data_IF_013099969674
#
_entry.id   IF_013099969674
#
_cell.length_a   1.000
_cell.length_b   1.000
_cell.length_c   1.000
_cell.angle_alpha   90.00
_cell.angle_beta   90.00
_cell.angle_gamma   90.00
#
_symmetry.space_group_name_H-M   'P 1'
#
loop_
_entity.id
_entity.type
_entity.pdbx_description
1 polymer ?
#
# COMPACT_ATOMS: atom_id res chain seq x y z
N UNK A 1 -14.18 3.03 11.49
CA UNK A 1 -14.78 1.82 11.96
C UNK A 1 -15.82 0.82 11.17
N UNK A 2 -16.99 1.58 10.46
CA UNK A 2 -17.48 1.07 9.47
C UNK A 2 -17.18 0.34 8.47
N UNK A 3 -16.29 1.67 7.75
CA UNK A 3 -15.57 1.15 6.19
C UNK A 3 -14.95 0.40 6.23
N UNK A 4 -14.22 -0.08 7.50
CA UNK A 4 -13.35 -0.67 7.25
C UNK A 4 -13.58 -2.46 7.40
N UNK A 5 -15.29 -2.31 8.56
CA UNK A 5 -15.92 -3.71 8.01
C UNK A 5 -16.22 -4.33 6.72
N UNK A 6 -16.80 -2.98 6.20
CA UNK A 6 -17.43 -3.78 4.99
C UNK A 6 -16.58 -4.08 4.15
N UNK A 7 -15.06 -3.36 4.32
CA UNK A 7 -14.31 -3.63 3.36
C UNK A 7 -13.58 -5.22 3.22
N UNK A 8 -13.15 -5.41 4.58
CA UNK A 8 -12.50 -6.56 5.14
C UNK A 8 -13.64 -7.99 4.90
N UNK A 9 -15.03 -7.62 4.82
CA UNK A 9 -15.96 -8.44 4.34
C UNK A 9 -15.84 -8.76 2.82
N UNK A 10 -16.18 -7.74 2.07
CA UNK A 10 -15.46 -7.40 0.74
C UNK A 10 -14.67 -8.07 0.01
N UNK A 11 -13.30 -7.95 0.75
CA UNK A 11 -12.02 -8.52 0.81
C UNK A 11 -12.32 -10.07 0.85
N UNK A 12 -12.49 -10.91 1.69
CA UNK A 12 -13.13 -11.80 2.14
C UNK A 12 -13.90 -12.57 0.88
N UNK A 13 -15.64 -12.04 0.54
CA UNK A 13 -16.18 -12.47 -0.13
C UNK A 13 -15.65 -12.74 -1.78
N UNK A 14 -14.67 -11.42 -2.18
CA UNK A 14 -14.51 -11.12 -3.83
C UNK A 14 -13.08 -12.28 -3.52
N UNK A 15 -12.60 -12.61 -2.77
CA UNK A 15 -11.16 -13.44 -2.82
C UNK A 15 -10.22 -12.30 -2.83
N UNK A 16 -9.97 -11.16 -2.61
CA UNK A 16 -9.03 -10.30 -2.17
C UNK A 16 -8.27 -10.68 -1.02
N UNK A 17 -8.91 -11.56 -0.08
CA UNK A 17 -8.28 -12.15 1.10
C UNK A 17 -8.25 -13.45 0.66
N UNK A 18 -7.86 -14.43 0.74
CA UNK A 18 -7.80 -15.91 0.98
C UNK A 18 -6.69 -16.06 2.31
N UNK A 19 -7.67 -17.01 2.89
CA UNK A 19 -6.59 -18.06 4.05
C UNK A 19 -6.52 -19.58 3.82
N UNK A 20 -5.50 -19.87 3.99
CA UNK A 20 -5.03 -21.17 3.45
C UNK A 20 -3.47 -21.48 3.60
N UNK A 21 -2.67 -22.26 2.90
CA UNK A 21 -1.09 -22.19 2.82
C UNK A 21 -0.92 -21.95 1.27
N UNK A 22 -0.22 -21.01 1.39
CA UNK A 22 0.16 -20.10 0.30
C UNK A 22 1.65 -19.96 0.31
N UNK A 23 2.34 -20.02 -0.78
CA UNK A 23 4.13 -19.85 -1.28
C UNK A 23 4.11 -18.28 -1.88
N UNK A 24 4.49 -17.18 -1.02
CA UNK A 24 4.64 -15.80 -1.68
C UNK A 24 5.42 -15.91 -2.70
N UNK A 25 5.60 -15.03 -3.65
CA UNK A 25 6.85 -14.74 -4.71
C UNK A 25 8.80 -14.80 -4.24
N UNK A 26 8.43 -14.42 -3.11
CA UNK A 26 9.26 -15.00 -1.94
C UNK A 26 10.15 -16.27 -1.22
N UNK A 27 9.38 -17.02 -2.21
CA UNK A 27 9.35 -18.26 -1.66
C UNK A 27 8.85 -18.74 0.25
N UNK A 28 8.72 -17.54 0.49
CA UNK A 28 8.42 -18.24 2.02
C UNK A 28 6.71 -17.96 2.24
N UNK A 29 6.12 -19.11 3.01
CA UNK A 29 4.67 -19.44 3.55
C UNK A 29 4.15 -18.20 4.03
N UNK A 30 3.12 -18.38 3.73
CA UNK A 30 1.77 -17.83 4.51
C UNK A 30 1.03 -18.32 4.99
N UNK A 31 0.15 -17.71 5.41
CA UNK A 31 -1.31 -18.08 6.10
C UNK A 31 -2.53 -17.61 5.53
N UNK A 32 -1.71 -16.91 4.64
CA UNK A 32 -2.56 -15.73 3.73
C UNK A 32 -2.52 -15.15 2.68
N UNK A 33 -3.26 -14.65 1.47
CA UNK A 33 -3.01 -14.21 0.16
C UNK A 33 -3.36 -12.64 -0.08
N UNK A 34 -3.02 -11.59 -0.20
CA UNK A 34 -3.82 -9.90 -0.80
C UNK A 34 -3.69 -10.27 -2.01
N UNK A 35 -4.53 -9.35 -2.35
CA UNK A 35 -4.48 -9.19 -3.91
C UNK A 35 -5.53 -7.77 -4.03
N UNK A 36 -4.90 -6.44 -3.81
CA UNK A 36 -6.05 -5.69 -4.38
C UNK A 36 -6.20 -5.07 -5.57
N UNK A 37 -5.44 -5.71 -6.29
CA UNK A 37 -5.54 -5.20 -7.49
C UNK A 37 -7.11 -5.88 -8.55
N UNK A 38 -7.33 -6.71 -7.67
CA UNK A 38 -9.04 -7.15 -8.04
C UNK A 38 -10.25 -6.42 -7.45
N UNK A 39 -9.58 -4.87 -6.38
CA UNK A 39 -10.92 -4.00 -5.92
C UNK A 39 -11.00 -2.95 -6.88
N UNK A 40 -10.27 -2.89 -8.20
CA UNK A 40 -10.34 -2.14 -9.25
C UNK A 40 -11.35 -2.61 -10.31
N UNK A 41 -11.76 -4.31 -10.29
CA UNK A 41 -12.64 -4.70 -11.15
C UNK A 41 -14.05 -4.72 -10.08
N UNK A 42 -14.42 -3.48 -9.30
CA UNK A 42 -15.35 -3.03 -8.48
C UNK A 42 -15.51 -1.86 -8.00
N UNK A 43 -15.75 -0.87 -9.09
CA UNK A 43 -15.52 0.49 -9.23
C UNK A 43 -16.39 1.30 -7.96
N UNK A 44 -16.89 0.54 -7.17
CA UNK A 44 -17.91 1.20 -6.09
C UNK A 44 -16.85 1.43 -4.60
N UNK A 45 -16.27 0.09 -4.54
CA UNK A 45 -15.65 -0.44 -3.64
C UNK A 45 -13.94 0.42 -3.32
N UNK A 46 -13.80 0.32 -4.60
CA UNK A 46 -12.97 0.90 -5.17
C UNK A 46 -12.71 2.60 -5.07
N UNK A 47 -13.50 2.89 -5.43
CA UNK A 47 -13.56 4.45 -4.94
C UNK A 47 -13.96 5.31 -3.74
N UNK A 48 -14.75 4.39 -3.00
CA UNK A 48 -14.65 3.65 -1.55
C UNK A 48 -13.81 3.93 -0.82
N UNK A 49 -12.71 3.14 -0.86
CA UNK A 49 -11.11 2.82 -0.65
C UNK A 49 -10.23 4.02 -0.78
N UNK A 50 -10.41 4.53 -2.25
CA UNK A 50 -9.89 5.85 -2.35
C UNK A 50 -10.60 7.28 -1.55
N UNK A 51 -11.93 7.36 -1.71
CA UNK A 51 -11.61 7.94 -0.63
C UNK A 51 -11.55 8.28 0.75
N UNK A 52 -11.77 6.88 1.69
CA UNK A 52 -10.94 7.09 2.87
C UNK A 52 -9.39 7.12 2.70
N UNK A 53 -8.27 6.73 2.06
CA UNK A 53 -7.11 7.07 1.79
C UNK A 53 -7.05 8.57 1.57
N UNK A 54 -7.72 9.57 0.94
CA UNK A 54 -7.80 10.30 0.73
C UNK A 54 -7.94 11.48 1.77
N UNK A 55 -9.13 10.79 3.07
CA UNK A 55 -9.62 11.10 4.29
C UNK A 55 -8.17 10.75 5.11
N UNK A 56 -7.60 10.03 5.05
CA UNK A 56 -6.61 9.87 6.34
C UNK A 56 -5.60 10.73 6.19
N UNK A 57 -5.14 10.73 4.58
CA UNK A 57 -3.66 11.91 4.49
C UNK A 57 -4.49 13.37 4.95
N UNK A 58 -5.43 13.67 4.52
CA UNK A 58 -6.13 14.77 4.53
C UNK A 58 -5.94 14.98 6.26
N UNK A 59 -6.51 14.00 7.20
CA UNK A 59 -6.59 14.22 8.46
C UNK A 59 -4.91 13.95 9.11
N UNK A 60 -4.18 13.72 8.84
CA UNK A 60 -2.60 13.32 8.92
C UNK A 60 -1.48 14.17 8.90
N UNK A 61 -1.68 14.72 7.40
CA UNK A 61 -0.53 15.44 6.48
C UNK A 61 -1.21 16.60 6.32
N UNK A 62 -2.16 16.70 5.88
CA UNK A 62 -3.42 17.76 4.77
C UNK A 62 -2.80 17.39 3.19
N UNK A 63 -4.00 17.66 2.61
CA UNK A 63 -3.50 17.67 1.11
C UNK A 63 -2.69 18.62 0.13
N UNK A 64 -2.46 19.61 0.91
CA UNK A 64 -1.62 20.79 0.61
C UNK A 64 -0.22 20.89 0.59
N UNK A 65 -0.12 19.63 1.46
CA UNK A 65 1.25 19.47 2.22
C UNK A 65 2.66 18.44 1.64
N UNK A 66 2.12 18.26 0.12
CA UNK A 66 3.02 17.28 -0.77
C UNK A 66 2.52 18.05 -2.05
N UNK A 67 3.15 17.92 -2.97
CA UNK A 67 3.59 18.66 -3.86
C UNK A 67 2.93 17.34 -5.39
N UNK A 68 3.57 16.14 -5.19
CA UNK A 68 3.29 15.72 -5.77
C UNK A 68 2.98 13.54 -5.57
N UNK A 69 2.46 12.58 -6.13
CA UNK A 69 2.19 11.43 -5.47
C UNK A 69 3.26 11.25 -6.35
N UNK A 70 4.05 9.50 -5.32
CA UNK A 70 4.74 8.61 -6.20
C UNK A 70 4.26 6.96 -5.72
N UNK A 71 4.49 6.34 -6.42
CA UNK A 71 4.32 4.45 -6.20
C UNK A 71 5.74 4.12 -6.63
N UNK A 72 5.64 2.43 -6.65
CA UNK A 72 6.12 1.84 -7.73
C UNK A 72 5.18 0.75 -8.26
N UNK A 73 5.25 0.62 -9.51
CA UNK A 73 4.58 -0.21 -9.94
C UNK A 73 4.33 -1.73 -9.66
N UNK A 74 3.68 -2.40 -9.51
CA UNK A 74 2.45 -2.45 -10.37
C UNK A 74 0.98 -2.31 -9.63
N UNK A 75 0.86 -2.72 -8.30
CA UNK A 75 -0.19 -2.54 -7.32
C UNK A 75 -0.50 -1.63 -7.05
N UNK A 76 0.39 -0.72 -6.32
CA UNK A 76 0.68 0.56 -6.32
C UNK A 76 0.26 1.91 -7.54
N UNK A 77 0.12 1.58 -8.14
CA UNK A 77 0.47 2.53 -9.43
C UNK A 77 -1.34 2.63 -10.07
N UNK A 78 -1.85 1.80 -9.71
CA UNK A 78 -3.17 1.47 -9.42
C UNK A 78 -3.98 2.35 -8.58
N UNK A 79 -3.66 2.34 -7.25
CA UNK A 79 -4.26 3.11 -6.23
C UNK A 79 -3.83 4.57 -6.75
N UNK A 80 -2.50 4.91 -6.61
CA UNK A 80 -1.69 6.00 -6.50
C UNK A 80 -2.39 7.04 -8.03
N UNK A 81 -2.73 6.54 -9.04
CA UNK A 81 -3.49 7.10 -9.68
C UNK A 81 -4.77 7.31 -10.13
N UNK A 82 -5.99 6.79 -9.19
CA UNK A 82 -7.16 6.65 -8.71
C UNK A 82 -6.96 8.12 -7.53
N UNK A 83 -6.19 8.01 -6.91
CA UNK A 83 -5.78 9.07 -5.46
C UNK A 83 -5.24 10.62 -6.45
N UNK A 84 -4.64 10.33 -7.37
CA UNK A 84 -3.68 11.42 -7.99
C UNK A 84 -4.75 12.39 -8.88
N UNK A 85 -5.76 11.25 -9.54
CA UNK A 85 -7.18 12.15 -10.22
C UNK A 85 -8.02 12.57 -9.41
N UNK A 86 -7.82 12.26 -8.06
CA UNK A 86 -9.07 12.72 -7.09
C UNK A 86 -8.44 13.97 -6.37
N UNK A 87 -7.63 13.63 -6.46
CA UNK A 87 -6.32 15.14 -5.42
C UNK A 87 -6.12 16.02 -6.38
N UNK A 88 -6.41 15.76 -7.52
CA UNK A 88 -5.38 16.97 -8.53
C UNK A 88 -4.34 17.00 -8.41
N UNK A 89 -3.30 16.18 -8.05
CA UNK A 89 -1.90 16.10 -7.83
C UNK A 89 -1.06 15.29 -8.90
N UNK A 90 -0.16 15.79 -9.53
CA UNK A 90 0.43 15.06 -9.99
C UNK A 90 0.75 13.85 -9.95
N UNK A 91 1.77 12.65 -10.90
CA UNK A 91 1.87 11.45 -10.20
C UNK A 91 3.29 10.94 -10.94
N UNK A 92 3.91 10.59 -10.13
CA UNK A 92 5.48 9.79 -10.81
C UNK A 92 5.01 8.61 -10.00
N UNK A 93 6.42 8.04 -10.98
CA UNK A 93 6.57 6.17 -10.59
C UNK A 93 7.64 5.83 -10.77
N UNK A 94 8.38 4.86 -9.66
CA UNK A 94 9.80 3.93 -10.19
C UNK A 94 9.88 3.25 -10.98
N UNK A 95 10.32 2.86 -11.83
CA UNK A 95 10.81 1.52 -12.26
C UNK A 95 11.04 0.49 -11.43
N UNK A 96 10.35 -0.81 -11.58
CA UNK A 96 11.29 -1.88 -10.96
C UNK A 96 12.57 -2.33 -11.42
N UNK A 97 12.57 -2.08 -12.58
CA UNK A 97 13.75 -2.43 -13.58
C UNK A 97 14.14 -1.35 -14.47
N UNK A 98 15.87 -1.00 -14.48
CA UNK A 98 16.48 -0.38 -15.26
C UNK A 98 16.40 -0.61 -16.63
N UNK A 99 16.00 0.18 -17.56
CA UNK A 99 16.61 -0.25 -18.92
C UNK A 99 17.90 -0.78 -19.54
N UNK A 100 18.15 -1.64 -19.85
CA UNK A 100 18.97 -1.79 -20.65
C UNK A 100 20.03 -0.92 -21.67
N UNK A 101 18.46 -0.47 -22.15
CA UNK A 101 19.18 0.62 -23.33
C UNK A 101 18.25 2.26 -23.33
N UNK A 102 18.96 2.95 -23.39
CA UNK A 102 18.20 4.38 -22.59
C UNK A 102 18.47 5.58 -21.84
N UNK A 103 18.09 6.61 -21.72
CA UNK A 103 18.47 7.68 -20.43
C UNK A 103 18.04 6.78 -19.12
N UNK A 104 19.17 7.05 -18.36
CA UNK A 104 18.99 5.99 -17.14
C UNK A 104 18.01 6.42 -16.33
N UNK A 105 17.12 7.39 -16.55
CA UNK A 105 16.18 7.67 -15.25
C UNK A 105 14.97 6.55 -15.08
N UNK A 106 14.98 6.36 -13.65
CA UNK A 106 14.40 5.48 -13.06
C UNK A 106 13.10 5.84 -12.86
N UNK A 107 13.24 7.11 -12.73
CA UNK A 107 11.64 7.63 -12.42
C UNK A 107 11.07 8.73 -13.72
N UNK A 108 9.28 8.23 -13.63
CA UNK A 108 8.80 8.41 -15.17
C UNK A 108 7.62 9.10 -14.46
N UNK A 109 8.32 10.61 -14.79
CA UNK A 109 6.68 11.88 -14.68
C UNK A 109 7.63 12.40 -14.54
N UNK A 110 7.31 14.08 -13.69
CA UNK A 110 8.34 15.37 -13.28
C UNK A 110 8.57 15.50 -12.39
N UNK A 111 10.04 15.72 -11.87
CA UNK A 111 10.55 15.84 -10.66
C UNK A 111 11.64 16.93 -10.29
N UNK A 112 11.58 18.28 -9.21
CA UNK A 112 12.48 18.67 -9.25
C UNK A 112 12.60 18.83 -7.54
N UNK A 113 14.16 19.04 -7.11
CA UNK A 113 14.65 19.56 -6.21
C UNK A 113 13.88 19.75 -5.24
N UNK A 114 13.68 19.73 -4.21
CA UNK A 114 13.09 20.06 -3.02
C UNK A 114 11.56 19.56 -2.86
N UNK A 115 10.70 18.74 -3.89
CA UNK A 115 9.54 18.66 -4.16
C UNK A 115 9.03 17.81 -3.38
N UNK A 116 8.11 18.11 -2.75
CA UNK A 116 7.29 17.09 -1.24
C UNK A 116 6.69 15.63 -2.31
N UNK A 117 7.18 14.63 -1.96
CA UNK A 117 6.75 13.21 -2.53
C UNK A 117 5.60 12.95 -1.72
N UNK A 118 4.52 11.86 -1.93
CA UNK A 118 3.56 11.54 -0.97
C UNK A 118 4.04 9.69 -1.46
N UNK A 119 4.76 8.76 -0.86
CA UNK A 119 4.74 7.36 -1.14
C UNK A 119 3.50 6.93 -1.07
N UNK A 120 2.83 6.30 -2.31
CA UNK A 120 1.83 5.24 -2.12
C UNK A 120 1.88 3.78 -2.51
N UNK A 121 1.47 2.68 -1.96
CA UNK A 121 1.43 1.77 -2.17
C UNK A 121 -0.08 0.69 -2.06
N UNK A 122 -0.60 -0.03 -2.69
CA UNK A 122 -1.34 -1.43 -2.23
C UNK A 122 -1.49 -1.59 -0.85
N UNK A 123 -0.41 -2.79 -0.76
CA UNK A 123 -0.38 -3.74 0.03
C UNK A 123 1.50 -3.40 0.60
N UNK A 124 1.50 -3.20 2.26
CA UNK A 124 2.86 -3.25 2.88
C UNK A 124 2.96 -4.47 3.26
N UNK A 125 4.36 -5.06 2.55
CA UNK A 125 4.98 -6.91 3.22
C UNK A 125 5.90 -6.27 3.91
N UNK A 126 7.46 -6.71 3.55
CA UNK A 126 8.69 -6.38 4.12
C UNK A 126 9.54 -4.97 3.86
N UNK A 127 8.60 -3.84 3.11
CA UNK A 127 8.81 -2.64 2.71
C UNK A 127 9.88 -2.49 1.88
N UNK A 128 10.21 -3.41 1.12
CA UNK A 128 11.66 -3.33 0.16
C UNK A 128 11.51 -2.58 -0.62
N UNK A 129 10.39 -2.74 -1.72
CA UNK A 129 10.23 -2.54 -3.01
C UNK A 129 9.52 -0.98 -2.56
N UNK A 130 8.95 -0.53 -1.18
CA UNK A 130 8.63 0.89 -1.45
C UNK A 130 10.27 1.51 -1.24
N UNK A 131 10.63 1.18 -0.25
CA UNK A 131 12.39 1.26 0.52
C UNK A 131 13.40 1.50 -0.70
N UNK A 132 13.29 0.66 -1.79
CA UNK A 132 14.09 0.93 -3.02
C UNK A 132 13.77 1.99 -3.83
N UNK A 133 12.55 2.18 -4.02
CA UNK A 133 11.48 3.23 -4.57
C UNK A 133 11.78 4.60 -3.94
N UNK A 134 11.96 4.79 -2.71
CA UNK A 134 11.98 5.55 -1.85
C UNK A 134 13.82 6.24 -1.76
N UNK A 135 14.34 5.47 -2.09
CA UNK A 135 15.70 5.66 -1.79
C UNK A 135 16.02 6.88 -3.43
N UNK A 136 15.75 5.64 -4.89
CA UNK A 136 15.76 6.63 -6.07
C UNK A 136 15.02 7.84 -6.21
N UNK A 137 14.06 7.97 -5.47
CA UNK A 137 12.92 9.37 -5.43
C UNK A 137 14.28 10.52 -4.53
N UNK A 138 14.53 9.57 -3.33
CA UNK A 138 15.70 11.07 -2.43
C UNK A 138 16.94 10.88 -3.32
N UNK A 139 17.39 10.18 -3.89
CA UNK A 139 18.53 10.40 -4.25
C UNK A 139 18.33 11.56 -5.70
N UNK A 140 17.39 11.37 -5.90
CA UNK A 140 16.99 12.84 -7.11
C UNK A 140 16.62 13.90 -6.73
N UNK A 141 16.72 13.95 -4.96
CA UNK A 141 16.83 15.27 -4.47
C UNK A 141 15.02 15.52 -3.95
N UNK A 142 14.35 14.85 -4.34
CA UNK A 142 12.96 15.41 -3.46
C UNK A 142 12.75 15.19 -1.81
N UNK A 143 12.07 15.39 -1.54
CA UNK A 143 11.64 15.91 0.25
C UNK A 143 10.24 14.51 0.16
N UNK A 144 10.95 12.95 0.80
CA UNK A 144 9.76 12.03 1.02
C UNK A 144 9.57 11.50 2.78
N UNK A 145 8.40 12.07 3.08
CA UNK A 145 8.52 11.95 4.59
C UNK A 145 7.79 10.79 5.45
N UNK A 146 6.03 10.48 4.39
CA UNK A 146 5.36 9.90 4.61
C UNK A 146 5.07 8.18 3.67
N UNK A 147 4.88 7.61 3.88
CA UNK A 147 3.57 6.66 2.84
C UNK A 147 2.43 6.25 3.47
N UNK A 148 2.10 6.09 2.21
CA UNK A 148 0.94 5.37 3.04
C UNK A 148 0.44 3.97 1.96
N UNK A 149 -0.53 2.92 2.58
CA UNK A 149 -0.73 1.94 2.03
C UNK A 149 -2.45 1.56 2.49
N UNK A 150 -3.09 0.62 1.59
CA UNK A 150 -4.00 0.09 1.71
C UNK A 150 -3.98 -0.81 3.10
N UNK A 151 -3.55 -1.86 2.85
CA UNK A 151 -3.46 -3.26 3.91
C UNK A 151 -1.58 -2.88 4.07
N UNK A 152 -1.35 -2.96 5.81
CA UNK A 152 -0.21 -3.31 5.66
C UNK A 152 -0.06 -5.16 6.15
N UNK A 153 0.66 -5.73 6.29
CA UNK A 153 0.75 -7.26 6.55
C UNK A 153 1.33 -7.27 7.96
N UNK A 154 1.72 -6.16 9.01
CA UNK A 154 2.39 -6.33 9.78
C UNK A 154 4.04 -6.88 9.83
N UNK A 155 4.54 -7.38 8.76
CA UNK A 155 5.69 -8.00 8.19
C UNK A 155 6.90 -7.19 7.90
N UNK A 156 6.82 -6.21 8.73
CA UNK A 156 8.46 -5.52 8.69
C UNK A 156 8.48 -4.23 8.39
N UNK A 157 7.81 -3.47 7.37
CA UNK A 157 7.57 -2.83 6.68
C UNK A 157 7.68 -1.33 7.17
N UNK A 158 6.97 -1.16 8.41
CA UNK A 158 6.95 0.14 9.07
C UNK A 158 8.85 0.15 9.89
N UNK A 159 9.34 -0.63 10.27
CA UNK A 159 10.45 -0.57 10.39
C UNK A 159 11.68 -0.28 9.42
N UNK A 160 11.19 -0.78 7.94
CA UNK A 160 12.31 -0.54 7.15
C UNK A 160 12.08 0.65 6.37
N UNK A 161 10.72 1.41 6.53
CA UNK A 161 10.86 2.78 5.70
C UNK A 161 11.44 3.81 6.96
N UNK A 162 11.08 3.27 8.38
CA UNK A 162 11.31 4.29 9.45
C UNK A 162 12.94 4.41 9.28
N UNK A 163 13.29 3.13 9.20
CA UNK A 163 15.02 3.70 9.04
C UNK A 163 15.89 4.60 8.02
N UNK A 164 15.13 4.71 6.95
CA UNK A 164 14.67 5.71 5.88
C UNK A 164 14.06 6.74 6.39
N UNK A 165 13.81 7.57 7.52
CA UNK A 165 13.35 8.32 7.84
C UNK A 165 11.95 8.55 7.37
N UNK A 166 10.72 7.55 7.02
CA UNK A 166 9.55 7.64 6.41
C UNK A 166 8.66 6.62 7.30
N UNK A 167 7.12 7.43 7.43
CA UNK A 167 6.16 7.49 8.12
C UNK A 167 5.72 6.47 7.32
N UNK A 168 5.26 5.31 7.77
CA UNK A 168 4.26 4.07 7.23
C UNK A 168 2.88 4.37 7.67
N UNK A 169 1.61 4.56 7.18
CA UNK A 169 0.19 5.08 7.51
C UNK A 169 -0.42 3.76 6.62
N UNK A 170 -1.73 3.16 7.00
CA UNK A 170 -2.44 2.30 6.69
C UNK A 170 -3.58 2.33 6.55
N UNK A 171 -4.79 1.98 5.78
CA UNK A 171 -6.24 2.06 6.20
C UNK A 171 -6.74 0.85 7.41
N UNK A 172 -6.04 -0.07 7.18
CA UNK A 172 -5.92 -0.96 8.04
C UNK A 172 -5.12 -1.76 7.92
N UNK A 173 -5.06 -3.51 8.78
CA UNK A 173 -4.11 -4.08 8.79
C UNK A 173 -4.19 -5.82 8.97
N UNK A 174 -3.17 -6.71 8.59
CA UNK A 174 -4.15 -7.95 8.70
C UNK A 174 -4.55 -8.78 9.15
N UNK A 175 -4.43 -8.22 10.78
CA UNK A 175 -4.90 -8.21 11.99
C UNK A 175 -6.02 -8.11 12.57
N UNK A 176 -6.55 -6.84 11.70
CA UNK A 176 -7.60 -5.86 12.45
C UNK A 176 -8.64 -6.44 11.02
N UNK A 177 -8.34 -6.94 9.89
CA UNK A 177 -9.12 -7.53 8.84
C UNK A 177 -9.43 -8.89 9.38
N UNK A 178 -8.52 -9.33 9.75
CA UNK A 178 -8.65 -11.11 10.63
C UNK A 178 -9.77 -10.59 11.80
N UNK A 179 -9.55 -10.30 12.93
CA UNK A 179 -10.63 -10.09 13.89
C UNK A 179 -11.61 -9.42 13.35
N UNK A 180 -11.97 -8.71 12.57
CA UNK A 180 -13.43 -8.33 11.81
C UNK A 180 -14.27 -9.52 11.31
N UNK A 181 -12.95 -10.44 10.56
CA UNK A 181 -14.49 -11.76 9.70
C UNK A 181 -13.89 -12.29 10.79
N UNK A 182 -13.74 -12.47 11.77
CA UNK A 182 -13.49 -13.81 13.20
C UNK A 182 -14.75 -13.43 13.64
N UNK A 183 -14.90 -11.69 14.41
CA UNK A 183 -16.22 -11.55 14.96
C UNK A 183 -17.30 -11.95 13.67
N UNK A 184 -17.03 -11.61 12.90
CA UNK A 184 -18.38 -12.05 11.66
C UNK A 184 -18.72 -13.31 11.16
N UNK A 185 -18.05 -14.12 12.21
CA UNK A 185 -18.19 -16.06 11.52
C UNK A 185 -17.50 -16.09 9.97
N UNK A 186 -16.65 -15.57 9.71
CA UNK A 186 -16.52 -15.70 8.16
C UNK A 186 -15.37 -16.47 8.66
N UNK A 187 -14.37 -16.60 9.32
CA UNK A 187 -13.06 -17.27 9.32
C UNK A 187 -13.09 -17.61 11.43
N UNK A 188 -12.50 -18.88 11.34
CA UNK A 188 -11.92 -19.12 12.35
C UNK A 188 -11.01 -19.03 13.87
N UNK A 189 -10.85 -19.37 14.42
CA UNK A 189 -10.05 -19.70 15.56
C UNK A 189 -8.96 -19.81 14.87
N UNK A 190 -8.43 -20.68 14.68
CA UNK A 190 -7.05 -21.81 14.00
C UNK A 190 -6.86 -20.44 12.59
N UNK A 191 -7.45 -19.93 11.86
CA UNK A 191 -6.92 -18.70 10.77
C UNK A 191 -6.62 -17.88 11.61
N UNK A 192 -7.48 -16.90 12.61
CA UNK A 192 -7.12 -16.00 13.80
C UNK A 192 -5.63 -16.13 14.37
N UNK A 193 -5.44 -17.18 15.09
CA UNK A 193 -4.13 -17.46 15.50
C UNK A 193 -3.08 -17.93 14.51
N UNK A 194 -3.30 -18.32 13.43
CA UNK A 194 -2.30 -18.68 12.12
C UNK A 194 -1.84 -17.05 11.91
N UNK A 195 -2.63 -16.06 11.87
CA UNK A 195 -2.21 -14.78 10.98
C UNK A 195 -1.66 -14.27 12.46
N UNK A 196 -1.81 -14.19 13.66
CA UNK A 196 -1.04 -13.96 14.70
C UNK A 196 -0.12 -14.33 14.65
N UNK A 197 0.35 -15.64 14.19
CA UNK A 197 1.70 -16.07 14.72
C UNK A 197 2.89 -15.58 13.41
N UNK A 198 2.16 -15.41 12.21
CA UNK A 198 2.93 -14.94 10.99
C UNK A 198 3.55 -13.68 11.27
N UNK A 199 2.86 -12.91 12.15
CA UNK A 199 3.17 -10.99 12.37
C UNK A 199 4.02 -11.02 13.51
N UNK A 200 4.15 -11.92 14.26
CA UNK A 200 5.55 -11.64 15.36
C UNK A 200 6.60 -12.46 15.10
#
# INVERSE_FOLDING_TARGET
MEFVKDFATFLHEKGAIKFGDFTLSSGKKSPYYIDLRLTSSYPHIFRKMIKHLQQLISEKIGLDNFDTIATVPTGGLVVATALAFETVKPLIYVRSKQKEHGTSKSIEGITSKGMKVLMIDDVATTGESMSNGIKVLKDSGVVLNDAYVIVNRLEGADSELKSQGVNLHQITDVLEITKILHQSNLVDDKILEKVKNQIL
#
